data_IF_760804704297
#
_entry.id   IF_760804704297
#
_cell.length_a   1.000
_cell.length_b   1.000
_cell.length_c   1.000
_cell.angle_alpha   90.00
_cell.angle_beta   90.00
_cell.angle_gamma   90.00
#
_symmetry.space_group_name_H-M   'P 1'
#
loop_
_entity.id
_entity.type
_entity.pdbx_description
1 polymer ?
#
# COMPACT_ATOMS: atom_id res chain seq x y z
N UNK A 1 14.96 9.48 -3.42
CA UNK A 1 14.75 9.41 -4.98
C UNK A 1 13.88 7.79 -5.55
N UNK A 2 14.36 6.95 -5.01
CA UNK A 2 13.63 5.55 -5.02
C UNK A 2 13.68 4.81 -3.89
N UNK A 3 14.06 4.99 -2.72
CA UNK A 3 13.91 4.54 -1.39
C UNK A 3 12.60 4.60 -0.36
N UNK A 4 12.04 5.59 -0.69
CA UNK A 4 10.86 5.87 -0.27
C UNK A 4 9.78 4.83 -1.17
N UNK A 5 9.49 4.89 -1.82
CA UNK A 5 9.25 3.79 -2.60
C UNK A 5 8.90 2.91 -2.58
N UNK A 6 10.51 2.20 -2.25
CA UNK A 6 10.78 0.63 -1.91
C UNK A 6 10.11 0.48 -0.40
N UNK A 7 10.43 1.58 0.44
CA UNK A 7 10.41 1.89 1.87
C UNK A 7 8.99 1.56 2.31
N UNK A 8 7.58 2.20 1.65
CA UNK A 8 6.32 1.88 1.31
C UNK A 8 5.66 0.69 0.99
N UNK A 9 6.43 0.45 0.08
CA UNK A 9 6.29 -1.09 -0.38
C UNK A 9 6.79 -2.61 0.39
N UNK A 10 7.66 -2.38 1.11
CA UNK A 10 8.22 -3.37 2.30
C UNK A 10 7.16 -2.63 3.57
N UNK A 11 6.92 -1.87 4.04
CA UNK A 11 6.27 -1.90 5.09
C UNK A 11 4.85 -2.10 5.09
N UNK A 12 3.96 -2.00 3.73
CA UNK A 12 2.96 -2.18 3.75
C UNK A 12 3.02 -4.01 3.10
N UNK A 13 3.79 -4.36 2.55
CA UNK A 13 4.09 -6.07 2.24
C UNK A 13 4.18 -6.58 3.87
N UNK A 14 5.18 -6.17 4.78
CA UNK A 14 5.23 -6.59 5.96
C UNK A 14 4.17 -6.46 6.90
N UNK A 15 2.77 -5.17 6.77
CA UNK A 15 1.95 -5.52 7.47
C UNK A 15 0.75 -6.12 6.97
N UNK A 16 0.47 -6.33 5.66
CA UNK A 16 -0.21 -7.50 5.02
C UNK A 16 0.22 -8.75 4.81
N UNK A 17 1.11 -8.80 5.27
CA UNK A 17 1.57 -10.32 4.84
C UNK A 17 1.54 -10.79 3.42
N UNK A 18 2.18 -9.42 2.61
CA UNK A 18 2.12 -10.02 1.63
C UNK A 18 3.50 -10.19 0.45
N UNK A 19 4.28 -10.82 0.04
CA UNK A 19 5.53 -10.43 -0.70
C UNK A 19 5.66 -8.92 -1.09
N UNK A 20 6.84 -8.20 -0.70
CA UNK A 20 7.30 -7.37 -1.39
C UNK A 20 7.05 -7.52 -3.20
N UNK A 21 8.03 -7.82 -3.75
CA UNK A 21 8.27 -8.32 -4.70
C UNK A 21 7.17 -8.35 -5.78
N UNK A 22 5.29 -9.16 -5.59
CA UNK A 22 4.41 -9.27 -5.67
C UNK A 22 4.04 -7.45 -5.55
N UNK A 23 3.72 -6.84 -4.73
CA UNK A 23 3.83 -5.21 -4.95
C UNK A 23 4.53 -4.35 -5.51
N UNK A 24 5.64 -4.53 -5.68
CA UNK A 24 6.55 -4.04 -6.81
C UNK A 24 6.46 -4.03 -8.21
N UNK A 25 6.02 -5.45 -8.08
CA UNK A 25 5.45 -6.22 -9.74
C UNK A 25 4.48 -5.51 -10.46
N UNK A 26 3.49 -5.35 -9.09
CA UNK A 26 2.39 -4.94 -10.13
C UNK A 26 2.26 -3.12 -10.01
N UNK A 27 3.31 -2.83 -10.29
CA UNK A 27 3.72 -1.04 -10.67
C UNK A 27 2.65 -0.26 -10.24
N UNK A 28 2.16 -0.08 -9.01
CA UNK A 28 1.29 0.95 -8.38
C UNK A 28 1.97 2.35 -8.31
N UNK A 29 0.83 2.96 -9.57
CA UNK A 29 1.12 4.71 -9.82
C UNK A 29 0.61 5.38 -8.75
N UNK A 30 -0.87 5.21 -8.71
CA UNK A 30 -1.14 5.62 -7.21
C UNK A 30 -1.54 5.16 -6.13
N UNK A 31 -1.64 6.05 -5.04
CA UNK A 31 -1.71 5.59 -3.72
C UNK A 31 -3.43 4.45 -3.86
N UNK A 32 -4.23 5.02 -4.12
CA UNK A 32 -5.47 4.38 -4.92
C UNK A 32 -5.36 2.97 -5.63
N UNK A 33 -4.40 3.03 -6.67
CA UNK A 33 -3.63 1.89 -7.27
C UNK A 33 -2.73 0.56 -6.35
N UNK A 34 -2.23 1.22 -5.61
CA UNK A 34 -1.53 0.58 -4.14
C UNK A 34 -2.40 -0.23 -3.16
N UNK A 35 -3.64 0.59 -2.71
CA UNK A 35 -4.50 -0.12 -2.17
C UNK A 35 -5.29 -1.06 -2.79
N UNK A 36 -5.62 -1.15 -3.86
CA UNK A 36 -6.14 -2.26 -5.15
C UNK A 36 -5.41 -3.15 -5.35
N UNK A 37 -4.02 -2.72 -5.56
CA UNK A 37 -2.76 -4.12 -5.61
C UNK A 37 -2.99 -5.01 -4.49
N UNK A 38 -3.11 -4.11 -2.89
CA UNK A 38 -2.95 -5.20 -1.59
C UNK A 38 -4.00 -6.20 -1.43
N UNK A 39 -5.42 -5.00 -1.44
CA UNK A 39 -6.50 -5.91 -1.90
C UNK A 39 -6.94 -7.17 -2.70
N UNK A 40 -6.16 -6.89 -4.22
CA UNK A 40 -6.39 -8.10 -5.04
C UNK A 40 -5.27 -9.28 -4.90
N UNK A 41 -4.22 -9.11 -4.31
CA UNK A 41 -3.22 -9.98 -3.54
C UNK A 41 -3.32 -10.54 -2.10
N UNK A 42 -4.00 -10.18 -1.41
CA UNK A 42 -5.18 -10.48 -0.30
C UNK A 42 -6.30 -11.44 -0.53
N UNK A 43 -6.68 -11.28 -1.49
CA UNK A 43 -8.25 -12.24 -1.83
C UNK A 43 -7.74 -13.04 -2.87
N UNK A 44 -6.37 -13.16 -3.52
CA UNK A 44 -5.84 -14.40 -4.27
C UNK A 44 -5.12 -15.07 -2.86
N UNK A 45 -4.54 -14.94 -2.11
CA UNK A 45 -4.39 -15.32 -0.83
C UNK A 45 -5.21 -15.93 -0.02
N UNK A 46 -6.64 -15.31 0.12
CA UNK A 46 -7.55 -16.02 0.94
C UNK A 46 -8.07 -17.26 -0.01
N UNK A 47 -7.41 -18.16 0.10
CA UNK A 47 -7.58 -19.64 -0.77
C UNK A 47 -8.40 -20.55 0.62
N UNK A 48 -8.39 -20.07 1.32
CA UNK A 48 -9.07 -20.48 2.58
C UNK A 48 -10.00 -20.06 3.77
N UNK A 49 -10.88 -19.84 4.15
CA UNK A 49 -11.41 -18.84 5.03
C UNK A 49 -11.38 -19.84 6.56
N UNK A 50 -11.05 -18.80 7.90
CA UNK A 50 -12.28 -17.67 8.01
C UNK A 50 -11.64 -16.61 8.63
N UNK A 51 -10.51 -16.22 7.84
CA UNK A 51 -10.26 -14.53 8.13
C UNK A 51 -10.91 -13.65 7.65
N UNK A 52 -11.89 -13.09 8.04
CA UNK A 52 -12.18 -11.81 7.24
C UNK A 52 -11.83 -11.01 6.41
N UNK A 53 -11.35 -10.80 5.00
CA UNK A 53 -10.45 -9.90 4.63
C UNK A 53 -10.38 -8.32 5.31
N UNK A 54 -9.49 -7.74 5.04
CA UNK A 54 -9.40 -6.27 5.16
C UNK A 54 -10.23 -5.40 4.40
N UNK A 55 -11.05 -4.66 4.63
CA UNK A 55 -11.85 -3.64 4.08
C UNK A 55 -11.31 -2.80 3.21
N UNK A 56 -11.36 -2.21 2.31
CA UNK A 56 -10.73 -1.11 1.24
C UNK A 56 -10.56 -0.13 2.39
N UNK A 57 -11.20 0.92 3.52
CA UNK A 57 -11.24 1.63 3.96
C UNK A 57 -9.81 1.25 5.14
N UNK A 58 -9.85 0.45 5.53
CA UNK A 58 -8.78 -0.47 6.73
C UNK A 58 -7.58 -0.27 5.97
N UNK A 59 -7.34 -0.88 4.48
CA UNK A 59 -6.33 -1.01 3.51
C UNK A 59 -5.33 0.43 3.23
N UNK A 60 -6.64 1.51 2.87
CA UNK A 60 -6.36 2.50 2.77
C UNK A 60 -5.73 3.45 3.97
N UNK A 61 -6.60 3.50 4.89
CA UNK A 61 -5.80 3.86 5.76
C UNK A 61 -4.68 3.67 6.66
N UNK A 62 -4.62 2.13 7.03
CA UNK A 62 -3.16 1.18 7.71
C UNK A 62 -2.14 2.00 6.51
N UNK A 63 -2.34 2.18 4.82
CA UNK A 63 -1.37 2.52 3.42
C UNK A 63 -1.12 4.06 3.73
N UNK A 64 -2.29 4.67 4.00
CA UNK A 64 -2.22 6.27 4.65
C UNK A 64 -1.39 6.22 5.79
N UNK A 65 -1.18 5.90 6.95
CA UNK A 65 0.19 5.82 7.62
C UNK A 65 1.25 5.32 7.44
N UNK A 66 1.31 4.83 6.58
CA UNK A 66 2.48 4.01 6.12
C UNK A 66 2.84 5.19 5.15
N UNK A 67 2.54 5.59 3.99
CA UNK A 67 3.40 6.72 3.50
C UNK A 67 3.25 8.01 4.16
N UNK A 68 2.67 8.52 5.32
CA UNK A 68 3.02 9.29 5.85
C UNK A 68 4.07 9.82 7.14
N UNK A 69 4.57 7.88 7.45
CA UNK A 69 5.89 7.96 8.10
C UNK A 69 6.80 7.86 7.21
N UNK A 70 6.75 7.06 5.89
CA UNK A 70 7.74 6.91 5.19
C UNK A 70 8.09 8.27 4.70
N UNK A 71 7.39 8.76 4.29
CA UNK A 71 7.08 10.56 3.54
C UNK A 71 7.56 12.10 4.11
N UNK A 72 7.23 11.85 5.47
CA UNK A 72 6.72 12.77 6.26
C UNK A 72 5.43 13.29 6.01
N UNK A 73 4.97 13.41 4.53
CA UNK A 73 3.43 13.73 4.52
C UNK A 73 2.34 13.45 5.30
N UNK A 74 1.83 14.83 6.31
CA UNK A 74 0.60 14.25 6.50
C UNK A 74 -0.48 13.35 5.92
N UNK A 75 -0.82 12.63 6.92
CA UNK A 75 -2.24 11.88 5.73
C UNK A 75 -3.06 12.62 5.50
N UNK A 76 -3.74 13.53 5.83
CA UNK A 76 -4.90 14.73 5.18
C UNK A 76 -4.44 15.26 4.03
N UNK A 77 -3.08 15.36 3.66
CA UNK A 77 -2.73 15.71 2.42
C UNK A 77 -2.44 14.85 1.61
N UNK A 78 -2.30 13.12 1.36
CA UNK A 78 -2.41 12.51 0.82
C UNK A 78 -3.67 12.20 0.58
N UNK A 79 -3.42 12.25 -0.65
CA UNK A 79 -5.18 12.16 -2.02
C UNK A 79 -5.10 10.75 -2.17
N UNK A 80 -6.33 9.98 -2.66
CA UNK A 80 -5.95 8.39 -3.41
C UNK A 80 -5.77 8.67 -4.66
N UNK A 81 -5.52 10.05 -5.52
CA UNK A 81 -5.25 9.93 -6.70
C UNK A 81 -3.42 10.60 -6.49
N UNK A 82 -3.36 10.82 -5.33
CA UNK A 82 -1.88 11.41 -5.26
C UNK A 82 -0.73 10.56 -6.19
N UNK A 83 0.05 10.72 -7.15
CA UNK A 83 0.95 9.52 -7.62
C UNK A 83 1.77 9.41 -6.27
N UNK A 84 2.61 8.04 -6.20
CA UNK A 84 3.32 7.63 -5.20
C UNK A 84 4.83 8.19 -5.17
N UNK A 85 5.30 8.35 -6.64
CA UNK A 85 6.34 9.51 -6.93
C UNK A 85 6.13 10.76 -6.16
N UNK A 86 5.40 11.43 -6.47
CA UNK A 86 5.20 12.40 -6.09
C UNK A 86 5.38 13.06 -4.61
N UNK A 87 5.27 12.00 -3.79
CA UNK A 87 4.70 11.66 -2.36
C UNK A 87 6.56 11.66 -1.81
N UNK A 88 7.61 10.63 -2.83
CA UNK A 88 8.73 10.21 -2.47
C UNK A 88 9.70 11.64 -3.13
N UNK A 89 10.52 11.79 -2.13
CA UNK A 89 11.16 13.08 -2.73
C UNK A 89 12.66 12.84 -3.02
#
# INVERSE_FOLDING_TARGET
MGIDLLEIYMEAADHFGIEEETLVQQDAVTVQDLVKNILTTLAAQQSQPPAEPPSQSEVQATLLTIISRVTGHPESEILPGTRLIDLCD
#
